data_IF_862332440498
#
_entry.id   IF_862332440498
#
_cell.length_a   1.000
_cell.length_b   1.000
_cell.length_c   1.000
_cell.angle_alpha   90.00
_cell.angle_beta   90.00
_cell.angle_gamma   90.00
#
_symmetry.space_group_name_H-M   'P 1'
#
loop_
_entity.id
_entity.type
_entity.pdbx_description
1 polymer ?
#
# COMPACT_ATOMS: atom_id res chain seq x y z
N UNK A 1 -15.72 -56.10 20.45
CA UNK A 1 -14.73 -55.85 20.20
C UNK A 1 -14.74 -55.10 18.86
N UNK A 2 -14.75 -53.76 18.44
CA UNK A 2 -15.01 -53.27 17.13
C UNK A 2 -14.09 -52.00 17.61
N UNK A 3 -12.94 -51.51 16.99
CA UNK A 3 -12.27 -50.52 17.25
C UNK A 3 -12.60 -49.02 16.64
N UNK A 4 -13.12 -48.11 16.46
CA UNK A 4 -13.57 -47.41 15.74
C UNK A 4 -12.20 -46.35 15.72
N UNK A 5 -11.20 -46.47 14.63
CA UNK A 5 -10.18 -45.64 14.26
C UNK A 5 -10.46 -44.36 13.51
N UNK A 6 -10.70 -43.29 14.69
CA UNK A 6 -10.85 -42.03 13.92
C UNK A 6 -9.85 -41.54 13.13
N UNK A 7 -9.75 -41.59 12.10
CA UNK A 7 -8.36 -40.32 11.00
C UNK A 7 -8.89 -39.42 11.34
N UNK A 8 -7.47 -38.95 11.57
CA UNK A 8 -7.52 -37.27 11.94
C UNK A 8 -7.06 -36.60 10.50
N UNK A 9 -7.36 -36.19 9.91
CA UNK A 9 -7.55 -35.33 8.97
C UNK A 9 -6.95 -33.79 8.82
N UNK A 10 -5.81 -34.05 8.79
CA UNK A 10 -4.96 -32.96 8.96
C UNK A 10 -5.46 -32.09 7.87
N UNK A 11 -6.10 -30.44 8.11
CA UNK A 11 -6.61 -29.79 6.51
C UNK A 11 -5.28 -29.41 6.44
N UNK A 12 -4.61 -29.13 5.87
CA UNK A 12 -3.15 -28.59 5.25
C UNK A 12 -3.93 -27.39 4.42
N UNK A 13 -4.33 -26.07 4.84
CA UNK A 13 -4.63 -25.06 4.04
C UNK A 13 -3.83 -24.48 3.28
N UNK A 14 -4.11 -24.53 2.10
CA UNK A 14 -3.61 -23.94 0.96
C UNK A 14 -2.85 -22.94 1.39
N UNK A 15 -1.44 -22.44 1.70
CA UNK A 15 -0.77 -20.95 1.97
C UNK A 15 -0.83 -20.16 0.69
N UNK A 16 -0.78 -20.61 -0.41
CA UNK A 16 -1.69 -19.79 -1.44
C UNK A 16 -2.50 -18.78 -1.64
N UNK A 17 -3.90 -19.26 -1.09
CA UNK A 17 -5.27 -18.73 -0.81
C UNK A 17 -4.72 -17.72 0.19
N UNK A 18 -4.14 -17.53 1.27
CA UNK A 18 -4.00 -16.69 2.30
C UNK A 18 -2.84 -15.59 1.65
N UNK A 19 -1.86 -16.16 0.57
CA UNK A 19 -1.38 -14.91 0.04
C UNK A 19 -2.16 -14.23 -1.13
N UNK A 20 -2.95 -14.88 -2.08
CA UNK A 20 -4.03 -14.29 -2.67
C UNK A 20 -4.81 -13.07 -2.18
N UNK A 21 -5.59 -13.16 -0.98
CA UNK A 21 -5.83 -12.39 -0.67
C UNK A 21 -5.50 -11.58 0.07
N UNK A 22 -4.04 -11.47 0.86
CA UNK A 22 -3.41 -10.45 1.24
C UNK A 22 -2.68 -9.50 0.23
N UNK A 23 -2.37 -10.38 -1.12
CA UNK A 23 -2.39 -9.36 -2.18
C UNK A 23 -3.26 -8.53 -2.33
N UNK A 24 -4.62 -8.86 -2.45
CA UNK A 24 -5.69 -8.20 -2.47
C UNK A 24 -5.81 -6.68 -1.52
N UNK A 25 -5.75 -7.29 -0.44
CA UNK A 25 -5.98 -6.41 0.40
C UNK A 25 -4.59 -5.24 0.49
N UNK A 26 -3.44 -5.26 0.26
CA UNK A 26 -2.50 -4.35 0.27
C UNK A 26 -2.54 -3.33 -1.29
N UNK A 27 -3.44 -4.00 -2.29
CA UNK A 27 -3.74 -3.48 -3.36
C UNK A 27 -4.83 -2.69 -3.00
N UNK A 28 -5.92 -2.76 -2.54
CA UNK A 28 -7.17 -2.16 -1.95
C UNK A 28 -6.43 -1.04 -1.36
N UNK A 29 -5.69 -1.57 -0.41
CA UNK A 29 -5.64 -0.24 0.94
C UNK A 29 -4.17 0.93 0.06
N UNK A 30 -3.62 0.47 -0.73
CA UNK A 30 -2.80 1.23 -1.14
C UNK A 30 -3.54 2.12 -1.97
N UNK A 31 -4.45 1.71 -3.37
CA UNK A 31 -5.38 2.52 -4.17
C UNK A 31 -6.25 3.61 -3.15
N UNK A 32 -7.11 2.61 -2.34
CA UNK A 32 -7.90 4.19 -1.46
C UNK A 32 -7.07 5.28 -1.03
N UNK A 33 -5.37 5.09 -0.19
CA UNK A 33 -4.63 5.59 0.56
C UNK A 33 -4.15 6.71 -1.22
N UNK A 34 -4.11 6.32 -2.55
CA UNK A 34 -4.23 7.16 -3.86
C UNK A 34 -5.36 7.54 -3.45
N UNK A 35 -6.09 7.54 -3.62
CA UNK A 35 -7.68 8.34 -3.87
C UNK A 35 -8.14 8.92 -2.78
N UNK A 36 -7.85 8.99 -1.96
CA UNK A 36 -7.76 10.10 -0.66
C UNK A 36 -6.78 11.21 -0.82
N UNK A 37 -5.60 10.90 -1.41
CA UNK A 37 -4.14 11.93 -1.44
C UNK A 37 -4.79 12.77 -2.66
N UNK A 38 -5.47 12.10 -4.19
CA UNK A 38 -5.76 12.96 -4.90
C UNK A 38 -7.26 13.90 -4.51
N UNK A 39 -8.36 13.24 -3.73
CA UNK A 39 -9.10 14.01 -3.13
C UNK A 39 -8.72 15.12 -2.70
N UNK A 40 -8.06 15.02 -1.87
CA UNK A 40 -7.41 16.21 -0.68
C UNK A 40 -6.68 16.75 -2.03
N UNK A 41 -6.02 16.68 -3.05
CA UNK A 41 -5.17 17.64 -3.91
C UNK A 41 -6.16 18.54 -4.79
N UNK A 42 -6.99 17.87 -5.13
CA UNK A 42 -8.28 18.34 -5.74
C UNK A 42 -9.11 19.17 -5.21
N UNK A 43 -9.28 19.05 -3.87
CA UNK A 43 -10.00 19.65 -3.57
C UNK A 43 -9.31 21.21 -2.56
N UNK A 44 -8.07 21.30 -3.10
CA UNK A 44 -7.26 22.58 -3.19
C UNK A 44 -6.97 23.18 -4.42
N UNK A 45 -6.80 22.13 -5.05
CA UNK A 45 -6.11 22.67 -6.14
C UNK A 45 -6.63 21.91 -7.65
N UNK A 46 -7.85 21.91 -8.05
CA UNK A 46 -8.37 21.49 -8.89
C UNK A 46 -7.63 21.36 -10.11
N UNK A 47 -6.85 22.20 -10.66
CA UNK A 47 -6.22 22.35 -11.57
C UNK A 47 -5.22 20.93 -12.03
N UNK A 48 -5.00 20.41 -10.97
CA UNK A 48 -4.34 19.58 -10.97
C UNK A 48 -4.47 17.85 -11.11
N UNK A 49 -5.90 17.89 -11.81
CA UNK A 49 -6.80 16.94 -12.17
C UNK A 49 -5.75 16.16 -13.67
N UNK A 50 -5.25 16.93 -14.24
CA UNK A 50 -4.74 16.32 -15.27
C UNK A 50 -2.96 15.78 -14.93
N UNK A 51 -2.86 15.75 -14.34
CA UNK A 51 -1.72 15.57 -13.36
C UNK A 51 -1.68 14.50 -12.34
N UNK A 52 -2.93 13.73 -12.05
CA UNK A 52 -2.77 12.61 -11.31
C UNK A 52 -2.41 11.42 -11.98
N UNK A 53 -1.61 10.82 -10.86
CA UNK A 53 -1.05 9.15 -11.45
C UNK A 53 -2.33 8.95 -11.46
N UNK A 54 -3.23 7.24 -12.23
CA UNK A 54 -3.33 6.45 -12.01
C UNK A 54 -2.95 5.43 -10.45
N UNK A 55 -3.86 5.35 -9.51
CA UNK A 55 -3.48 4.39 -8.73
C UNK A 55 -3.64 2.78 -8.94
N UNK A 56 -4.62 2.89 -9.79
CA UNK A 56 -4.83 1.04 -10.35
C UNK A 56 -3.44 0.37 -10.48
N UNK A 57 -3.37 -0.98 -9.89
CA UNK A 57 -2.18 -1.65 -9.95
C UNK A 57 -2.05 -2.48 -11.27
N UNK A 58 -0.84 -2.42 -12.10
CA UNK A 58 -0.73 -2.98 -13.30
C UNK A 58 0.15 -4.34 -13.13
N UNK A 59 0.00 -5.09 -13.51
CA UNK A 59 1.33 -6.26 -13.46
C UNK A 59 2.42 -5.77 -12.58
N UNK A 60 3.16 -5.10 -13.43
CA UNK A 60 4.55 -4.77 -13.00
C UNK A 60 4.35 -4.25 -10.94
N UNK A 61 3.51 -3.48 -10.94
CA UNK A 61 3.07 -3.30 -9.36
C UNK A 61 2.61 -4.20 -8.34
N UNK A 62 1.78 -5.14 -9.40
CA UNK A 62 1.30 -6.30 -8.36
C UNK A 62 2.44 -7.61 -7.95
N UNK A 63 2.89 -7.30 -9.21
CA UNK A 63 4.29 -8.16 -8.80
C UNK A 63 5.27 -7.80 -7.77
N UNK A 64 5.44 -6.61 -7.79
CA UNK A 64 6.48 -5.86 -6.86
C UNK A 64 5.65 -5.80 -5.27
N UNK A 65 4.25 -5.82 -5.30
CA UNK A 65 3.53 -5.84 -4.16
C UNK A 65 3.68 -7.47 -3.60
N UNK A 66 3.38 -8.97 -4.34
CA UNK A 66 3.75 -10.09 -4.06
C UNK A 66 5.29 -9.86 -4.13
N UNK A 67 6.43 -9.57 -3.98
CA UNK A 67 7.59 -9.90 -3.62
C UNK A 67 7.94 -8.80 -1.98
N UNK A 68 6.63 -7.57 -2.29
CA UNK A 68 6.90 -7.35 -0.78
C UNK A 68 6.17 -7.72 0.36
N UNK A 69 5.10 -8.85 0.32
CA UNK A 69 4.34 -9.72 0.86
C UNK A 69 5.68 -10.83 1.48
N UNK A 70 6.41 -11.54 0.64
CA UNK A 70 6.71 -12.59 0.39
C UNK A 70 8.23 -12.09 1.04
N UNK A 71 8.67 -11.01 0.92
CA UNK A 71 9.81 -10.62 2.20
C UNK A 71 9.36 -10.00 3.69
N UNK A 72 8.10 -9.73 3.54
CA UNK A 72 7.65 -9.50 4.72
C UNK A 72 7.16 -10.66 5.67
N UNK A 73 6.55 -11.81 5.16
CA UNK A 73 6.43 -12.94 5.98
C UNK A 73 7.94 -13.42 6.13
N UNK A 74 8.62 -13.19 4.97
CA UNK A 74 10.05 -13.93 5.77
C UNK A 74 10.92 -12.89 6.74
N UNK A 75 10.78 -12.10 6.71
CA UNK A 75 11.38 -11.37 8.09
C UNK A 75 10.59 -11.19 9.43
N UNK A 76 9.47 -11.32 9.37
CA UNK A 76 8.34 -10.76 9.98
C UNK A 76 7.36 -12.34 10.47
N UNK A 77 7.42 -13.29 9.60
CA UNK A 77 6.15 -14.02 10.41
C UNK A 77 4.68 -13.62 9.41
N UNK A 78 3.83 -14.42 9.54
CA UNK A 78 2.36 -14.56 9.22
C UNK A 78 1.71 -13.08 9.36
N UNK A 79 1.97 -13.25 11.17
CA UNK A 79 1.74 -11.92 12.23
C UNK A 79 2.26 -10.85 11.72
N UNK A 80 3.55 -10.32 10.83
CA UNK A 80 4.05 -9.51 11.07
C UNK A 80 3.38 -9.26 9.67
N UNK A 81 2.58 -9.46 8.32
CA UNK A 81 2.02 -9.37 7.55
C UNK A 81 0.78 -9.20 7.79
N UNK A 82 -0.05 -9.50 8.62
CA UNK A 82 -1.24 -9.61 8.69
C UNK A 82 -1.46 -8.27 10.17
N UNK A 83 -0.46 -7.86 11.03
CA UNK A 83 -0.35 -6.04 11.43
C UNK A 83 0.42 -5.43 10.41
N UNK A 84 0.84 -5.48 9.15
CA UNK A 84 1.53 -4.75 8.93
C UNK A 84 -0.62 -4.59 7.71
N UNK A 85 -0.76 -5.00 7.08
CA UNK A 85 -1.90 -5.46 6.20
C UNK A 85 -3.40 -4.34 7.46
N UNK A 86 -3.10 -4.90 8.54
CA UNK A 86 -4.46 -3.96 9.32
C UNK A 86 -3.52 -2.52 9.54
N UNK A 87 -2.39 -2.07 9.57
CA UNK A 87 -2.35 -0.72 10.16
C UNK A 87 -2.32 0.28 8.58
N UNK A 88 -2.00 -0.43 7.35
CA UNK A 88 -1.91 0.29 5.99
C UNK A 88 -3.80 0.89 5.66
N UNK A 89 -4.42 -0.97 5.81
CA UNK A 89 -6.05 -0.91 5.96
C UNK A 89 -6.65 0.34 6.97
N UNK A 90 -6.26 0.58 7.94
CA UNK A 90 -6.27 1.91 8.83
C UNK A 90 -6.03 2.93 8.55
N UNK A 91 -4.64 2.93 8.10
CA UNK A 91 -4.53 4.46 7.76
C UNK A 91 -4.93 4.43 6.32
N UNK A 92 -4.94 4.26 5.32
CA UNK A 92 -5.43 4.23 4.24
C UNK A 92 -6.93 4.84 3.87
N UNK A 93 -7.69 4.15 5.04
CA UNK A 93 -9.25 5.05 5.27
C UNK A 93 -9.27 6.16 5.72
N UNK A 94 -8.08 6.98 6.69
CA UNK A 94 -8.13 8.14 6.88
C UNK A 94 -8.28 8.89 6.13
N UNK A 95 -9.20 10.15 6.21
CA UNK A 95 -9.16 11.05 5.20
C UNK A 95 -7.90 11.71 5.41
N UNK A 96 -7.28 12.85 4.54
CA UNK A 96 -6.03 13.81 4.02
C UNK A 96 -7.03 14.62 4.22
N UNK A 97 -6.46 15.56 4.92
CA UNK A 97 -6.69 16.75 5.47
C UNK A 97 -5.41 18.13 5.11
N UNK A 98 -4.19 17.45 5.47
CA UNK A 98 -2.64 18.22 4.82
C UNK A 98 -1.79 17.12 4.46
N UNK A 99 -0.84 18.14 3.54
CA UNK A 99 -0.26 17.37 3.65
C UNK A 99 1.18 17.15 4.45
N UNK A 100 1.00 17.45 5.40
CA UNK A 100 1.82 17.40 6.61
C UNK A 100 1.17 15.70 7.05
N UNK A 101 0.07 15.67 7.42
CA UNK A 101 -0.40 14.44 7.74
C UNK A 101 0.05 13.37 6.72
N UNK A 102 0.71 13.46 5.73
CA UNK A 102 0.82 12.44 4.62
C UNK A 102 2.48 11.92 5.08
N UNK A 103 3.19 12.83 5.76
CA UNK A 103 4.35 12.35 6.37
C UNK A 103 4.11 11.62 8.00
N UNK A 104 2.92 11.57 8.11
CA UNK A 104 2.75 11.03 9.57
C UNK A 104 2.37 9.52 9.68
N UNK A 105 3.10 8.91 8.72
CA UNK A 105 3.10 7.49 8.47
C UNK A 105 2.99 6.48 10.03
N UNK A 106 2.37 5.39 10.05
CA UNK A 106 2.15 4.97 11.19
C UNK A 106 4.12 4.50 11.35
N UNK A 107 4.34 3.82 12.50
CA UNK A 107 5.37 3.32 13.06
C UNK A 107 6.19 2.38 12.45
N UNK A 108 4.52 1.08 12.55
CA UNK A 108 4.66 0.01 11.73
C UNK A 108 5.06 0.05 10.46
N UNK A 109 4.68 1.27 9.33
CA UNK A 109 4.91 1.03 7.94
C UNK A 109 5.92 1.59 7.44
N UNK A 110 6.68 2.24 8.79
CA UNK A 110 7.96 2.60 8.81
C UNK A 110 9.39 1.92 9.27
N UNK A 111 8.83 0.61 10.29
CA UNK A 111 9.55 -0.17 10.49
C UNK A 111 10.37 -0.49 9.48
N UNK A 112 11.74 -0.86 10.24
CA UNK A 112 12.91 -0.77 9.05
C UNK A 112 12.87 -2.33 7.75
N UNK A 113 12.69 -3.10 8.27
CA UNK A 113 11.91 -4.81 7.51
C UNK A 113 10.83 -4.47 6.72
N UNK A 114 9.88 -3.35 6.67
CA UNK A 114 9.26 -2.93 5.49
C UNK A 114 9.84 -1.55 5.08
N UNK A 115 10.57 -0.94 5.12
CA UNK A 115 11.56 0.20 4.64
C UNK A 115 12.06 -0.92 3.81
N UNK A 116 12.95 -1.76 3.63
CA UNK A 116 13.84 -2.46 3.32
C UNK A 116 12.87 -3.50 2.15
N UNK A 117 11.86 -4.19 2.41
CA UNK A 117 11.27 -4.78 1.52
C UNK A 117 10.88 -3.95 0.42
N UNK A 118 9.96 -2.69 0.61
CA UNK A 118 9.43 -1.51 -0.30
C UNK A 118 10.44 -1.49 -0.79
N UNK A 119 11.98 -1.27 -0.70
CA UNK A 119 12.87 -0.95 -1.25
C UNK A 119 13.16 -1.69 -2.41
N UNK A 120 13.52 -3.09 -1.52
CA UNK A 120 14.22 -4.42 -2.48
C UNK A 120 12.91 -4.79 -4.01
N UNK A 121 12.00 -4.78 -3.38
CA UNK A 121 11.00 -4.73 -4.23
C UNK A 121 10.63 -4.09 -5.19
N UNK A 122 10.89 -3.14 -5.24
CA UNK A 122 10.59 -1.81 -6.29
C UNK A 122 9.31 -1.05 -5.94
N UNK A 123 8.40 -1.04 -4.67
CA UNK A 123 7.21 -0.36 -4.26
C UNK A 123 7.02 0.60 -4.44
N UNK A 124 8.38 1.60 -3.89
CA UNK A 124 8.73 2.95 -3.81
C UNK A 124 9.01 3.44 -4.97
N UNK A 125 10.10 2.48 -5.87
CA UNK A 125 9.93 2.75 -7.45
C UNK A 125 8.74 3.35 -8.11
N UNK A 126 8.19 2.21 -8.44
CA UNK A 126 6.75 2.07 -8.83
C UNK A 126 5.84 3.52 -8.67
N UNK A 127 5.62 3.48 -6.94
CA UNK A 127 4.75 4.95 -7.17
C UNK A 127 5.48 5.98 -7.53
N UNK A 128 6.72 6.61 -7.11
CA UNK A 128 7.57 7.75 -8.07
C UNK A 128 7.49 7.50 -9.04
N UNK A 129 7.90 6.97 -9.99
CA UNK A 129 6.97 6.61 -11.49
C UNK A 129 6.35 7.13 -11.71
N UNK A 130 5.00 6.59 -10.92
CA UNK A 130 3.99 7.06 -11.58
C UNK A 130 3.56 8.69 -11.56
N UNK A 131 4.02 8.89 -9.88
CA UNK A 131 3.64 10.57 -9.78
C UNK A 131 4.57 11.24 -10.72
N UNK A 132 5.68 11.28 -11.28
CA UNK A 132 6.48 11.40 -12.24
C UNK A 132 6.00 11.45 -13.58
N UNK A 133 5.16 10.42 -14.13
CA UNK A 133 4.69 10.43 -15.31
C UNK A 133 3.77 10.88 -15.37
N UNK A 134 2.75 10.71 -14.58
CA UNK A 134 1.58 11.53 -14.51
C UNK A 134 1.65 13.16 -14.34
N UNK A 135 3.08 13.67 -14.29
CA UNK A 135 3.14 15.26 -13.98
C UNK A 135 3.02 15.20 -12.28
N UNK A 136 2.24 14.81 -11.57
CA UNK A 136 2.23 15.20 -10.52
C UNK A 136 3.57 15.73 -10.01
N UNK A 137 4.53 15.33 -9.37
CA UNK A 137 5.42 15.71 -9.07
C UNK A 137 6.20 16.99 -9.57
N UNK A 138 6.18 17.53 -11.04
CA UNK A 138 6.51 18.61 -11.55
C UNK A 138 5.38 20.04 -11.25
N UNK A 139 4.06 19.32 -10.75
CA UNK A 139 3.25 20.28 -10.72
C UNK A 139 3.07 20.95 -9.15
N UNK A 140 3.65 20.03 -8.47
CA UNK A 140 3.98 20.48 -7.23
C UNK A 140 4.71 20.85 -6.79
N UNK A 141 5.86 21.09 -7.88
CA UNK A 141 6.82 22.25 -7.77
C UNK A 141 6.80 23.26 -7.76
N UNK A 142 5.53 23.62 -8.41
CA UNK A 142 5.19 24.86 -8.68
C UNK A 142 4.74 25.55 -7.02
N UNK A 143 5.21 26.78 -7.21
CA UNK A 143 4.85 27.99 -5.73
C UNK A 143 3.32 27.91 -5.64
N UNK A 144 2.86 28.33 -6.78
CA UNK A 144 1.10 28.47 -6.75
C UNK A 144 0.71 27.72 -5.28
N UNK A 145 1.15 26.46 -6.91
CA UNK A 145 0.34 25.08 -6.19
C UNK A 145 0.78 24.38 -4.49
N UNK A 146 1.80 24.56 -4.27
CA UNK A 146 2.47 24.68 -2.95
C UNK A 146 1.73 25.82 -1.91
N UNK A 147 0.98 26.74 -2.37
CA UNK A 147 0.68 27.27 -1.46
C UNK A 147 -0.91 27.18 -0.85
N UNK A 148 -1.41 26.91 -2.03
CA UNK A 148 -2.68 26.21 -1.91
C UNK A 148 -2.87 24.97 -1.52
N UNK A 149 -1.66 24.17 -1.12
CA UNK A 149 -1.85 22.46 -0.48
C UNK A 149 -1.56 23.15 0.84
N UNK A 150 -1.13 23.92 1.37
CA UNK A 150 -0.19 23.98 2.43
C UNK A 150 -0.94 25.38 3.77
N UNK A 151 -2.20 25.65 2.78
CA UNK A 151 -3.37 26.74 3.88
C UNK A 151 -4.17 25.47 4.22
#
# INVERSE_FOLDING_TARGET
>A
MTRISILAALFALPASALLADNLERLEAASELGGQQLSTFLLSRAPELEPNLPSWEWDDTYRQAGRCFLDNLETSQGADGVERYLSVIETYAARPITSLDQTAEQPPEMMAPPVMAAMQTCGVQQEVMKRMTESGLMGAMMNPETMSKLGG
#
